data_IF_764596724493
#
_entry.id   IF_764596724493
#
_cell.length_a   1.000
_cell.length_b   1.000
_cell.length_c   1.000
_cell.angle_alpha   90.00
_cell.angle_beta   90.00
_cell.angle_gamma   90.00
#
_symmetry.space_group_name_H-M   'P 1'
#
loop_
_entity.id
_entity.type
_entity.pdbx_description
1 polymer ?
#
# COMPACT_ATOMS: atom_id res chain seq x y z
N UNK A 1 -17.66 -17.83 -10.34
CA UNK A 1 -18.79 -17.34 -9.81
C UNK A 1 -18.67 -17.72 -8.60
N UNK A 2 -18.18 -18.33 -7.46
CA UNK A 2 -17.99 -18.32 -6.01
C UNK A 2 -17.59 -17.10 -5.41
N UNK A 3 -16.54 -16.97 -6.00
CA UNK A 3 -15.28 -15.45 -5.16
C UNK A 3 -16.28 -14.12 -5.89
N UNK A 4 -16.85 -14.12 -6.45
CA UNK A 4 -16.95 -13.10 -7.18
C UNK A 4 -18.71 -12.51 -5.60
N UNK A 5 -19.24 -14.08 -5.52
CA UNK A 5 -20.34 -13.95 -4.65
C UNK A 5 -19.52 -13.86 -2.86
N UNK A 6 -18.36 -14.34 -2.76
CA UNK A 6 -18.26 -14.53 -1.79
C UNK A 6 -17.66 -12.96 -1.41
N UNK A 7 -17.10 -12.18 -2.31
CA UNK A 7 -16.52 -10.72 -1.98
C UNK A 7 -18.01 -10.00 -1.80
N UNK A 8 -19.09 -10.04 -2.02
CA UNK A 8 -19.64 -9.27 -1.67
C UNK A 8 -20.73 -10.31 0.10
N UNK A 9 -20.88 -11.60 -0.44
CA UNK A 9 -21.37 -12.07 0.83
C UNK A 9 -20.94 -12.06 2.06
N UNK A 10 -19.30 -11.75 2.54
CA UNK A 10 -18.35 -11.88 3.48
C UNK A 10 -18.36 -10.20 4.33
N UNK A 11 -18.55 -9.02 3.49
CA UNK A 11 -18.87 -7.84 4.18
C UNK A 11 -20.36 -7.04 3.97
N UNK A 12 -20.74 -8.10 3.75
CA UNK A 12 -22.31 -7.32 3.46
C UNK A 12 -23.30 -9.01 4.66
N UNK A 13 -22.48 -10.32 5.24
CA UNK A 13 -23.33 -10.40 5.85
C UNK A 13 -22.58 -9.72 7.52
N UNK A 14 -20.79 -9.24 7.71
CA UNK A 14 -20.31 -8.71 8.59
C UNK A 14 -21.52 -7.35 8.99
N UNK A 15 -21.33 -6.88 8.08
CA UNK A 15 -22.25 -5.39 8.35
C UNK A 15 -23.74 -5.95 8.39
N UNK A 16 -24.26 -6.77 8.63
CA UNK A 16 -25.67 -7.25 8.34
C UNK A 16 -25.74 -7.68 10.19
N UNK A 17 -24.81 -8.63 10.59
CA UNK A 17 -24.59 -9.22 11.76
C UNK A 17 -24.69 -7.92 12.42
N UNK A 18 -23.36 -7.03 12.29
CA UNK A 18 -23.46 -6.06 13.41
C UNK A 18 -24.29 -4.85 13.80
N UNK A 19 -24.93 -4.40 12.20
CA UNK A 19 -26.16 -4.07 12.60
C UNK A 19 -27.26 -4.79 13.09
N UNK A 20 -27.97 -5.85 12.57
CA UNK A 20 -28.94 -6.79 13.24
C UNK A 20 -28.59 -6.89 14.87
N UNK A 21 -27.27 -7.37 15.65
CA UNK A 21 -26.62 -7.38 16.49
C UNK A 21 -27.45 -5.62 17.34
N UNK A 22 -26.55 -4.65 16.92
CA UNK A 22 -27.21 -3.41 17.62
C UNK A 22 -28.77 -3.16 17.86
N UNK A 23 -29.29 -3.75 16.67
CA UNK A 23 -30.71 -3.57 16.45
C UNK A 23 -31.58 -4.89 17.85
N UNK A 24 -31.27 -5.77 17.77
CA UNK A 24 -31.34 -6.74 18.61
C UNK A 24 -31.06 -6.35 20.24
N UNK A 25 -30.22 -5.48 19.95
CA UNK A 25 -29.23 -5.54 21.64
C UNK A 25 -30.23 -3.83 22.20
N UNK A 26 -30.64 -3.20 21.25
CA UNK A 26 -31.08 -1.86 21.18
C UNK A 26 -32.37 -2.03 21.70
N UNK A 27 -33.59 -3.60 21.03
CA UNK A 27 -34.50 -3.51 21.70
C UNK A 27 -34.98 -4.18 22.61
N UNK A 28 -33.41 -5.34 23.41
CA UNK A 28 -33.69 -5.58 24.50
C UNK A 28 -33.21 -4.77 25.67
N UNK A 29 -32.63 -3.90 25.52
CA UNK A 29 -31.77 -3.11 26.48
C UNK A 29 -33.03 -2.26 27.06
N UNK A 30 -33.76 -3.06 28.53
CA UNK A 30 -34.42 -2.17 29.14
C UNK A 30 -33.62 -0.55 29.09
N UNK A 31 -35.02 0.75 29.17
CA UNK A 31 -34.84 2.16 29.00
C UNK A 31 -33.91 2.49 30.28
N UNK A 32 -33.93 2.04 31.45
CA UNK A 32 -32.83 2.54 32.46
C UNK A 32 -32.12 0.97 32.60
N UNK A 33 -31.06 0.47 32.25
CA UNK A 33 -30.47 -0.83 32.25
C UNK A 33 -28.91 -0.27 31.48
N UNK A 34 -28.59 1.30 32.12
CA UNK A 34 -27.33 1.55 31.18
C UNK A 34 -25.93 1.35 31.87
N UNK A 35 -25.14 0.67 31.28
CA UNK A 35 -24.13 0.30 31.37
C UNK A 35 -23.05 1.09 31.71
N UNK A 36 -23.20 1.73 33.03
CA UNK A 36 -21.98 3.29 32.98
C UNK A 36 -21.12 3.18 33.84
N UNK A 37 -20.21 3.21 33.28
CA UNK A 37 -18.77 2.77 33.50
C UNK A 37 -17.53 3.31 33.57
N UNK A 38 -17.53 4.61 33.27
CA UNK A 38 -16.64 5.49 32.80
C UNK A 38 -15.33 5.23 33.02
N UNK A 39 -14.65 4.66 33.91
CA UNK A 39 -13.39 4.05 34.46
C UNK A 39 -12.57 2.65 33.90
N UNK A 40 -13.52 2.24 33.11
CA UNK A 40 -13.42 0.83 32.62
C UNK A 40 -13.13 0.87 31.39
N UNK A 41 -14.13 2.36 30.96
CA UNK A 41 -14.42 2.59 29.07
C UNK A 41 -13.00 3.17 28.95
N UNK A 42 -12.43 4.19 30.14
CA UNK A 42 -11.09 4.94 29.93
C UNK A 42 -10.00 3.62 29.73
N UNK A 43 -9.69 2.87 30.74
CA UNK A 43 -8.47 1.97 30.41
C UNK A 43 -8.95 1.29 29.06
N UNK A 44 -10.33 0.29 29.28
CA UNK A 44 -10.23 -0.70 28.25
C UNK A 44 -9.76 -0.15 26.95
N UNK A 45 -10.74 1.34 26.06
CA UNK A 45 -10.32 2.57 25.39
C UNK A 45 -9.21 2.34 25.30
N UNK A 46 -8.10 3.23 25.89
CA UNK A 46 -7.11 3.99 25.83
C UNK A 46 -5.90 2.76 25.17
N UNK A 47 -6.07 1.51 26.22
CA UNK A 47 -5.25 0.42 26.52
C UNK A 47 -5.10 -0.19 24.85
N UNK A 48 -6.33 -0.38 24.26
CA UNK A 48 -6.99 -1.35 23.48
C UNK A 48 -6.11 0.23 22.02
N UNK A 49 -6.37 1.29 21.90
CA UNK A 49 -6.12 1.93 20.92
C UNK A 49 -4.21 1.88 21.18
N UNK A 50 -4.08 2.01 22.08
CA UNK A 50 -2.70 2.22 22.36
C UNK A 50 -2.01 1.04 21.68
N UNK A 51 -2.61 -0.19 21.85
CA UNK A 51 -1.56 -1.65 20.98
C UNK A 51 -2.45 -1.53 19.67
N UNK A 52 -3.51 -0.71 19.24
CA UNK A 52 -3.65 -0.44 17.67
C UNK A 52 -2.75 0.36 17.22
N UNK A 53 -2.73 0.92 17.27
CA UNK A 53 -1.72 2.50 17.31
C UNK A 53 -0.07 1.74 16.92
N UNK A 54 0.12 0.99 18.06
CA UNK A 54 1.70 0.48 17.43
C UNK A 54 1.71 -0.54 16.71
N UNK A 55 0.82 -1.68 16.53
CA UNK A 55 0.59 -2.22 15.39
C UNK A 55 0.39 -1.49 13.84
N UNK A 56 -0.04 -0.11 14.16
CA UNK A 56 -0.40 0.54 13.09
C UNK A 56 0.67 1.02 12.25
N UNK A 57 1.27 1.15 13.39
CA UNK A 57 3.19 2.12 13.13
C UNK A 57 4.03 0.60 12.42
N UNK A 58 3.96 -0.16 12.95
CA UNK A 58 4.75 -1.03 12.41
C UNK A 58 3.83 -2.22 11.14
N UNK A 59 3.21 -1.87 10.87
CA UNK A 59 2.38 -1.98 9.60
C UNK A 59 2.98 -0.80 8.41
N UNK A 60 2.96 0.25 9.06
CA UNK A 60 3.30 1.42 8.20
C UNK A 60 4.60 1.82 7.67
N UNK A 61 5.48 0.93 8.60
CA UNK A 61 7.20 0.87 8.58
C UNK A 61 7.29 -0.41 7.36
N UNK A 62 6.40 -1.45 7.55
CA UNK A 62 6.85 -2.31 6.55
C UNK A 62 6.26 -1.89 5.03
N UNK A 63 5.31 -0.80 5.01
CA UNK A 63 4.87 -0.22 3.81
C UNK A 63 5.37 0.61 3.08
N UNK A 64 6.47 1.22 3.90
CA UNK A 64 7.62 2.10 3.74
C UNK A 64 8.62 1.40 2.84
N UNK A 65 9.00 -0.11 3.61
CA UNK A 65 9.97 -1.09 3.43
C UNK A 65 9.73 -1.21 2.10
N UNK A 66 8.72 -1.61 2.12
CA UNK A 66 8.06 -2.41 0.84
C UNK A 66 7.58 -1.38 -0.62
N UNK A 67 7.77 -0.13 -0.33
CA UNK A 67 7.51 0.28 -1.26
C UNK A 67 6.07 1.17 -1.41
N UNK A 68 5.16 0.20 -1.22
CA UNK A 68 3.83 0.18 -1.25
C UNK A 68 2.60 1.63 -0.56
N UNK A 69 2.59 2.28 -1.31
CA UNK A 69 2.15 3.46 -0.72
C UNK A 69 1.19 3.16 -0.23
N UNK A 70 -0.14 2.38 -1.02
CA UNK A 70 -1.27 2.15 0.04
C UNK A 70 -1.07 1.43 0.95
N UNK A 71 -0.46 0.80 1.27
CA UNK A 71 -0.30 0.34 2.92
C UNK A 71 -0.24 1.68 3.76
N UNK A 72 0.93 2.25 3.17
CA UNK A 72 1.40 3.52 3.92
C UNK A 72 -0.04 4.37 4.26
N UNK A 73 -0.82 4.84 3.58
CA UNK A 73 -1.29 5.41 3.64
C UNK A 73 -2.76 4.83 4.12
N UNK A 74 -3.24 3.17 4.83
CA UNK A 74 -3.75 2.75 5.49
C UNK A 74 -3.20 2.66 6.88
N UNK A 75 -2.28 2.15 7.00
CA UNK A 75 -1.37 2.18 8.42
C UNK A 75 -1.65 3.34 8.54
N UNK A 76 -1.31 4.87 8.15
CA UNK A 76 -1.49 6.60 8.49
C UNK A 76 -3.11 6.75 9.17
N UNK A 77 -4.34 5.41 7.89
CA UNK A 77 -5.82 6.28 8.59
C UNK A 77 -5.74 5.26 10.10
N UNK A 78 -5.38 3.96 10.34
CA UNK A 78 -5.45 3.50 11.43
C UNK A 78 -4.67 4.21 12.41
N UNK A 79 -3.81 4.61 12.68
CA UNK A 79 -2.66 5.35 13.38
C UNK A 79 -3.57 6.74 13.64
N UNK A 80 -4.72 7.45 12.75
CA UNK A 80 -4.78 8.53 12.91
C UNK A 80 -6.54 7.93 13.94
N UNK A 81 -7.20 6.83 13.46
CA UNK A 81 -8.22 6.06 13.68
C UNK A 81 -8.07 5.76 15.58
N UNK A 82 -7.00 5.07 16.03
CA UNK A 82 -5.80 4.56 17.39
C UNK A 82 -5.97 6.52 18.09
N UNK A 83 -5.38 7.11 17.50
CA UNK A 83 -4.83 8.51 18.05
C UNK A 83 -6.29 9.21 18.50
N UNK A 84 -6.99 9.34 17.82
CA UNK A 84 -7.95 10.27 18.22
C UNK A 84 -9.55 9.44 19.29
N UNK A 85 -8.94 7.95 18.77
CA UNK A 85 -9.84 7.24 19.50
C UNK A 85 -9.18 6.88 21.46
N UNK A 86 -8.11 7.15 21.19
CA UNK A 86 -7.06 7.11 22.45
C UNK A 86 -7.83 8.69 23.23
N UNK A 87 -7.58 9.68 22.39
CA UNK A 87 -8.35 11.14 23.07
C UNK A 87 -9.17 10.93 23.36
N UNK A 88 -10.41 10.15 22.26
CA UNK A 88 -11.57 9.94 23.05
C UNK A 88 -11.94 9.33 24.33
N UNK A 89 -11.03 8.00 24.82
CA UNK A 89 -11.14 7.52 25.68
C UNK A 89 -10.63 8.21 26.68
N UNK A 90 -9.50 9.44 27.00
CA UNK A 90 -8.57 10.17 27.55
C UNK A 90 -9.98 10.90 28.13
N UNK A 91 -10.82 11.65 27.20
CA UNK A 91 -11.79 12.28 27.61
C UNK A 91 -13.24 11.98 28.52
N UNK A 92 -13.25 10.84 28.22
CA UNK A 92 -14.22 10.76 28.81
C UNK A 92 -14.12 11.14 30.44
N UNK A 93 -15.52 11.62 30.69
CA UNK A 93 -16.05 12.22 31.84
C UNK A 93 -15.23 11.93 33.21
N UNK A 94 -14.59 12.66 34.09
CA UNK A 94 -13.79 11.80 35.44
C UNK A 94 -12.39 11.94 34.92
N UNK A 95 -11.72 12.13 33.77
CA UNK A 95 -10.44 12.07 33.37
C UNK A 95 -10.02 13.49 33.00
N UNK A 96 -9.58 13.65 31.87
CA UNK A 96 -8.94 15.18 31.23
C UNK A 96 -10.32 15.93 31.08
N UNK A 97 -11.46 15.59 30.72
CA UNK A 97 -12.72 16.13 31.10
C UNK A 97 -12.89 16.32 32.25
N UNK A 98 -13.39 17.32 33.11
CA UNK A 98 -14.26 17.53 34.30
C UNK A 98 -15.52 16.84 33.60
N UNK A 99 -16.15 17.67 33.37
CA UNK A 99 -18.17 17.37 33.02
C UNK A 99 -18.15 17.63 31.59
N UNK A 100 -19.06 17.13 30.83
CA UNK A 100 -19.01 17.25 28.89
C UNK A 100 -19.08 15.97 28.54
N UNK A 101 -19.78 16.24 27.14
CA UNK A 101 -19.38 14.87 26.31
C UNK A 101 -19.09 15.10 24.47
N UNK A 102 -19.08 16.46 24.22
CA UNK A 102 -18.92 16.89 23.15
C UNK A 102 -17.47 16.90 22.73
N UNK A 103 -15.88 16.97 23.23
CA UNK A 103 -15.07 16.70 23.01
C UNK A 103 -14.82 14.73 22.59
N UNK A 104 -15.23 14.02 23.83
CA UNK A 104 -15.29 12.67 23.57
C UNK A 104 -16.01 12.07 22.10
N UNK A 105 -17.10 13.18 21.86
CA UNK A 105 -18.58 12.80 20.80
C UNK A 105 -17.60 13.13 19.17
N UNK A 106 -17.01 13.99 19.63
CA UNK A 106 -16.10 14.76 18.20
C UNK A 106 -15.04 14.29 17.90
N UNK A 107 -13.94 13.74 18.89
CA UNK A 107 -12.65 12.74 19.10
C UNK A 107 -12.85 11.62 18.49
N UNK A 108 -14.27 10.87 18.91
CA UNK A 108 -14.93 9.45 18.17
C UNK A 108 -14.95 9.39 16.61
N UNK A 109 -15.80 10.32 16.58
CA UNK A 109 -16.22 10.71 15.04
C UNK A 109 -15.02 11.11 14.48
N UNK A 110 -14.47 12.22 14.75
CA UNK A 110 -13.18 12.23 13.89
C UNK A 110 -12.28 11.37 13.35
N UNK A 111 -11.68 10.11 14.75
CA UNK A 111 -10.96 9.31 14.17
C UNK A 111 -11.61 8.38 13.13
N UNK A 112 -12.95 8.03 13.11
CA UNK A 112 -13.53 7.39 12.42
C UNK A 112 -13.72 7.99 10.20
N UNK A 113 -13.81 9.08 10.32
CA UNK A 113 -13.93 10.00 9.56
C UNK A 113 -12.53 10.40 8.66
N UNK A 114 -11.43 10.34 9.47
CA UNK A 114 -10.00 11.24 9.03
C UNK A 114 -10.00 9.46 8.58
N UNK A 115 -9.45 8.60 9.53
CA UNK A 115 -9.36 7.12 8.88
C UNK A 115 -9.80 6.52 7.44
N UNK A 116 -11.23 6.76 7.13
CA UNK A 116 -12.13 6.69 6.21
C UNK A 116 -11.55 7.30 4.53
N UNK A 117 -11.26 8.80 5.39
CA UNK A 117 -10.47 9.18 4.15
C UNK A 117 -9.13 9.28 3.99
N UNK A 118 -8.52 8.35 4.78
CA UNK A 118 -7.12 8.36 4.38
C UNK A 118 -7.01 6.37 3.43
N UNK A 119 -7.99 5.36 4.01
CA UNK A 119 -8.81 4.46 3.22
C UNK A 119 -9.23 4.74 1.36
N UNK A 120 -9.70 6.14 1.42
CA UNK A 120 -10.51 6.68 0.12
C UNK A 120 -9.51 6.52 -0.03
N UNK A 121 -8.18 7.84 0.16
CA UNK A 121 -7.23 8.10 -0.77
C UNK A 121 -6.22 6.59 -1.02
N UNK A 122 -6.31 5.72 -0.33
CA UNK A 122 -5.64 4.51 -0.52
C UNK A 122 -5.93 3.31 -1.66
N UNK A 123 -7.35 3.86 -1.71
CA UNK A 123 -8.23 3.32 -3.01
C UNK A 123 -8.02 3.83 -4.25
N UNK A 124 -7.65 5.43 -4.28
CA UNK A 124 -7.28 6.13 -5.69
C UNK A 124 -6.34 5.45 -6.42
N UNK A 125 -6.49 5.82 -7.50
CA UNK A 125 -5.03 5.71 -8.74
C UNK A 125 -4.29 5.98 -8.54
N UNK A 126 -2.75 6.13 -8.19
CA UNK A 126 -1.44 6.02 -8.33
C UNK A 126 -0.65 7.16 -8.97
N UNK A 127 -1.75 7.37 -10.82
CA UNK A 127 -1.26 8.33 -11.35
C UNK A 127 -2.00 9.68 -10.85
N UNK A 128 -3.32 9.95 -10.33
CA UNK A 128 -3.74 11.17 -9.55
C UNK A 128 -2.32 12.25 -9.10
N UNK A 129 -2.51 13.80 -9.56
CA UNK A 129 -1.05 14.50 -8.83
C UNK A 129 -1.30 14.42 -7.51
N UNK A 130 -2.30 14.15 -6.47
CA UNK A 130 -2.00 14.00 -5.21
C UNK A 130 -1.50 13.12 -4.81
N UNK A 131 -1.51 12.04 -5.40
CA UNK A 131 -1.63 10.55 -4.78
C UNK A 131 0.40 10.48 -5.42
N UNK A 132 0.65 11.07 -6.88
CA UNK A 132 1.70 11.40 -7.08
C UNK A 132 2.96 11.95 -6.04
N UNK A 133 2.32 13.05 -5.84
CA UNK A 133 2.94 14.26 -4.77
C UNK A 133 3.02 13.46 -3.34
N UNK A 134 2.22 12.97 -3.14
CA UNK A 134 2.16 11.99 -1.46
C UNK A 134 2.97 11.19 -1.41
N UNK A 135 3.00 10.46 -2.41
CA UNK A 135 4.17 8.96 -2.53
C UNK A 135 5.67 9.45 -2.71
N UNK A 136 5.86 10.32 -3.21
CA UNK A 136 7.25 10.87 -2.83
C UNK A 136 7.77 11.34 -1.69
N UNK A 137 6.48 12.00 -1.06
CA UNK A 137 6.87 12.05 0.45
C UNK A 137 6.80 11.14 1.32
N UNK A 138 6.73 9.55 0.75
CA UNK A 138 5.92 8.30 1.15
C UNK A 138 6.85 8.30 2.96
N UNK A 139 7.99 8.04 2.59
CA UNK A 139 9.31 8.09 3.42
C UNK A 139 8.97 9.15 5.28
N UNK A 140 8.73 10.07 4.84
CA UNK A 140 8.33 11.42 5.60
C UNK A 140 6.72 11.42 6.26
N UNK A 141 6.07 10.96 5.49
CA UNK A 141 4.46 11.27 5.57
C UNK A 141 4.33 10.34 6.93
N UNK A 142 4.30 9.30 7.34
CA UNK A 142 4.32 8.49 8.34
C UNK A 142 4.70 9.02 9.80
N UNK A 143 5.77 9.59 9.98
CA UNK A 143 6.40 10.14 11.19
C UNK A 143 5.98 11.50 11.23
N UNK A 144 5.84 12.29 10.05
CA UNK A 144 5.07 13.76 9.92
C UNK A 144 3.76 13.72 10.22
N UNK A 145 2.82 12.53 10.00
CA UNK A 145 1.70 12.46 10.36
C UNK A 145 1.16 12.24 11.66
N UNK A 146 2.44 11.40 12.19
CA UNK A 146 1.69 11.20 13.63
C UNK A 146 2.40 12.27 14.69
N UNK A 147 3.59 13.32 14.20
CA UNK A 147 3.62 14.14 14.90
C UNK A 147 2.90 15.32 15.09
N UNK A 148 2.08 15.50 14.26
CA UNK A 148 0.82 16.43 13.68
C UNK A 148 0.16 16.00 14.74
N UNK A 149 -0.73 14.46 14.57
CA UNK A 149 -1.60 13.91 15.58
C UNK A 149 -1.42 14.03 16.69
N UNK A 150 -0.05 13.72 17.24
CA UNK A 150 0.41 13.76 18.61
C UNK A 150 0.49 15.39 19.23
N UNK A 151 0.67 16.06 18.38
CA UNK A 151 0.59 17.38 18.66
C UNK A 151 -0.78 17.74 19.22
N UNK A 152 -1.64 17.54 17.79
CA UNK A 152 -3.07 18.14 17.87
C UNK A 152 -3.74 17.21 19.21
N UNK A 153 -3.54 15.90 19.88
CA UNK A 153 -4.51 15.28 20.71
C UNK A 153 -3.49 16.19 21.94
N UNK A 154 -2.35 16.46 22.27
CA UNK A 154 -1.53 17.18 23.78
C UNK A 154 -2.23 18.64 23.01
N UNK A 155 -2.40 19.15 21.94
CA UNK A 155 -3.18 20.80 22.54
C UNK A 155 -4.32 20.07 22.66
N UNK A 156 -5.33 19.26 22.12
CA UNK A 156 -6.71 19.05 22.84
C UNK A 156 -6.54 18.50 24.15
N UNK A 157 -5.84 17.91 24.94
CA UNK A 157 -5.74 17.39 26.13
C UNK A 157 -5.43 18.71 27.18
N UNK A 158 -4.56 19.55 26.63
CA UNK A 158 -3.82 20.82 27.20
C UNK A 158 -5.17 21.93 27.22
N UNK A 159 -5.88 21.74 26.52
CA UNK A 159 -7.51 22.54 26.22
C UNK A 159 -8.62 22.15 26.64
N UNK A 160 -8.65 21.48 26.84
CA UNK A 160 -10.22 20.47 27.02
C UNK A 160 -11.50 20.79 26.97
N UNK A 161 -10.87 21.45 28.78
CA UNK A 161 -12.02 22.56 29.36
C UNK A 161 -12.48 23.40 28.35
N UNK A 162 -11.49 24.54 27.46
CA UNK A 162 -12.12 25.20 26.32
C UNK A 162 -12.72 24.69 25.29
N UNK A 163 -11.90 23.65 24.64
CA UNK A 163 -12.35 22.91 23.49
C UNK A 163 -13.73 21.85 23.56
N UNK A 164 -13.94 21.85 24.85
CA UNK A 164 -15.17 21.44 25.59
C UNK A 164 -16.18 22.20 25.17
N UNK A 165 -16.20 23.60 25.70
CA UNK A 165 -17.50 25.09 25.77
C UNK A 165 -17.44 25.27 24.27
N UNK A 166 -16.65 25.26 23.22
CA UNK A 166 -16.62 25.57 22.25
C UNK A 166 -17.47 25.06 21.65
N UNK A 167 -17.45 23.45 21.46
CA UNK A 167 -18.27 22.36 20.95
C UNK A 167 -19.10 21.79 21.11
N UNK A 168 -19.66 22.17 22.09
CA UNK A 168 -20.83 22.18 23.08
C UNK A 168 -22.16 22.47 21.78
N UNK A 169 -22.09 23.12 20.81
CA UNK A 169 -22.61 23.79 19.89
C UNK A 169 -22.14 23.71 18.59
N UNK A 170 -22.16 22.30 18.02
CA UNK A 170 -22.10 21.71 16.89
C UNK A 170 -22.93 22.15 15.43
N UNK A 171 -21.42 22.82 14.94
CA UNK A 171 -22.39 23.73 13.69
C UNK A 171 -22.91 22.76 12.70
N UNK A 172 -21.99 21.76 12.36
CA UNK A 172 -22.67 20.81 11.24
C UNK A 172 -23.97 19.95 11.73
N UNK A 173 -24.72 19.28 11.34
CA UNK A 173 -26.01 18.61 11.68
C UNK A 173 -24.82 16.99 12.23
N UNK A 174 -25.66 16.05 13.02
CA UNK A 174 -25.09 15.01 13.48
C UNK A 174 -24.96 14.01 12.48
N UNK A 175 -25.61 13.99 11.34
CA UNK A 175 -25.18 13.08 9.98
C UNK A 175 -24.60 13.30 8.87
N UNK A 176 -23.40 14.17 9.28
CA UNK A 176 -22.62 14.59 8.42
C UNK A 176 -21.05 13.47 8.32
N UNK A 177 -20.51 13.09 9.68
CA UNK A 177 -19.43 12.28 10.01
C UNK A 177 -20.16 10.70 9.17
N UNK A 178 -21.48 10.41 9.44
CA UNK A 178 -21.98 9.12 9.07
C UNK A 178 -21.85 9.35 7.48
N UNK A 179 -22.25 10.42 6.63
CA UNK A 179 -22.51 10.50 5.00
C UNK A 179 -20.93 10.28 4.64
N UNK A 180 -19.65 11.20 5.03
CA UNK A 180 -19.12 11.29 4.56
C UNK A 180 -17.83 9.86 5.03
N UNK A 181 -17.72 8.92 6.07
CA UNK A 181 -17.50 7.84 6.22
C UNK A 181 -17.84 6.90 5.18
N UNK A 182 -19.22 7.12 4.81
CA UNK A 182 -20.05 5.77 4.12
C UNK A 182 -19.70 6.34 2.27
N UNK A 183 -19.24 7.82 2.26
CA UNK A 183 -19.04 7.90 0.83
C UNK A 183 -17.88 7.53 0.45
N UNK A 184 -16.32 7.75 1.52
CA UNK A 184 -15.33 7.11 1.50
C UNK A 184 -15.23 5.35 1.46
N UNK A 185 -15.52 5.01 2.50
CA UNK A 185 -15.69 3.55 2.67
C UNK A 185 -16.30 2.61 2.08
N UNK A 186 -17.42 3.56 1.04
CA UNK A 186 -17.86 2.42 0.26
C UNK A 186 -17.36 3.00 -1.26
N UNK A 187 -16.20 4.00 -1.60
CA UNK A 187 -15.89 4.08 -2.91
C UNK A 187 -15.05 3.21 -2.23
N UNK A 188 -14.11 2.68 -1.16
CA UNK A 188 -13.10 2.19 -1.03
C UNK A 188 -13.16 0.49 -1.18
N UNK A 189 -14.55 0.31 -0.90
CA UNK A 189 -14.89 -1.32 -1.22
C UNK A 189 -15.26 -1.60 -2.60
N UNK A 190 -15.58 -0.46 -2.66
CA UNK A 190 -15.66 -0.92 -4.34
C UNK A 190 -14.73 -1.31 -5.28
N UNK A 191 -13.20 -0.03 -4.91
CA UNK A 191 -12.16 -0.80 -5.61
C UNK A 191 -11.50 -1.99 -5.20
N UNK A 192 -11.40 -1.54 -4.12
CA UNK A 192 -10.51 -2.72 -3.27
C UNK A 192 -11.37 -4.44 -3.67
N UNK A 193 -12.62 -4.36 -4.07
CA UNK A 193 -13.33 -5.17 -4.19
C UNK A 193 -13.15 -5.91 -5.28
N UNK A 194 -13.06 -4.70 -6.61
CA UNK A 194 -12.74 -5.01 -7.93
C UNK A 194 -10.96 -5.75 -7.88
N UNK A 195 -10.63 -4.81 -7.14
CA UNK A 195 -8.78 -5.67 -7.44
C UNK A 195 -8.82 -6.71 -6.50
N UNK A 196 -9.74 -7.71 -5.40
CA UNK A 196 -9.74 -8.52 -4.87
C UNK A 196 -10.34 -9.83 -5.43
N UNK A 197 -11.35 -9.47 -6.45
CA UNK A 197 -11.71 -10.14 -7.75
C UNK A 197 -10.46 -10.57 -8.74
N UNK A 198 -10.12 -9.52 -9.14
CA UNK A 198 -8.95 -9.69 -10.11
C UNK A 198 -7.31 -10.40 -9.19
N UNK A 199 -6.92 -10.40 -8.25
CA UNK A 199 -5.89 -10.55 -7.77
C UNK A 199 -5.88 -11.51 -6.65
N UNK A 200 -6.95 -11.68 -6.18
CA UNK A 200 -7.25 -12.53 -4.44
C UNK A 200 -6.10 -12.13 -3.37
N UNK A 201 -6.15 -11.27 -3.63
CA UNK A 201 -5.03 -10.35 -2.13
C UNK A 201 -5.81 -10.71 -1.13
N UNK A 202 -5.82 -11.65 0.09
CA UNK A 202 -6.23 -11.18 1.42
C UNK A 202 -6.56 -9.59 1.39
N UNK A 203 -5.34 -8.84 1.53
CA UNK A 203 -4.80 -7.88 1.78
C UNK A 203 -6.98 -7.04 1.84
N UNK A 204 -6.85 -7.36 0.34
CA UNK A 204 -7.79 -6.15 -0.60
C UNK A 204 -9.24 -6.59 0.10
N UNK A 205 -9.56 -8.34 0.63
CA UNK A 205 -10.48 -8.68 1.28
C UNK A 205 -10.79 -8.01 2.49
N UNK A 206 -9.88 -7.69 3.21
CA UNK A 206 -9.43 -7.19 4.38
C UNK A 206 -9.86 -5.92 4.61
N UNK A 207 -9.55 -5.18 3.65
CA UNK A 207 -9.82 -3.59 3.46
C UNK A 207 -11.73 -3.19 3.13
N UNK A 208 -11.95 -3.99 2.44
CA UNK A 208 -13.94 -3.93 2.30
C UNK A 208 -14.45 -4.36 3.48
N UNK A 209 -13.89 -5.75 4.17
CA UNK A 209 -14.35 -5.73 5.32
C UNK A 209 -14.47 -4.93 6.29
N UNK A 210 -12.77 -4.43 6.73
CA UNK A 210 -12.48 -3.54 7.57
C UNK A 210 -13.91 -1.83 7.40
N UNK A 211 -13.52 -1.74 5.77
CA UNK A 211 -14.12 -0.66 5.56
C UNK A 211 -15.73 -0.33 5.99
N UNK A 212 -16.20 -1.57 6.08
CA UNK A 212 -17.80 -2.02 6.61
C UNK A 212 -18.02 -2.13 7.82
N UNK A 213 -16.94 -2.33 8.75
CA UNK A 213 -16.72 -2.24 10.14
C UNK A 213 -17.34 -0.92 10.90
N UNK A 214 -16.06 0.06 9.53
CA UNK A 214 -16.01 1.83 10.08
C UNK A 214 -17.49 2.12 9.64
N UNK A 215 -18.01 1.45 8.83
CA UNK A 215 -19.54 2.33 8.35
C UNK A 215 -20.31 2.11 9.20
N UNK A 216 -20.17 0.56 10.38
CA UNK A 216 -21.19 0.32 11.22
C UNK A 216 -20.88 1.31 12.66
N UNK A 217 -19.25 1.00 12.29
CA UNK A 217 -18.94 2.19 13.99
C UNK A 217 -19.70 3.65 13.63
N UNK A 218 -19.70 4.46 12.95
CA UNK A 218 -19.89 5.76 12.78
C UNK A 218 -21.38 5.78 12.86
N UNK A 219 -21.97 4.61 12.32
CA UNK A 219 -23.66 4.94 12.87
C UNK A 219 -24.20 4.40 14.18
N UNK A 220 -23.23 3.67 15.17
CA UNK A 220 -23.75 3.15 16.76
C UNK A 220 -23.37 4.58 17.20
N UNK A 221 -22.39 5.01 16.70
CA UNK A 221 -21.49 6.17 17.10
C UNK A 221 -22.57 7.44 17.14
N UNK A 222 -23.09 7.71 16.57
CA UNK A 222 -24.26 8.86 15.81
C UNK A 222 -25.27 8.92 16.24
N UNK A 223 -25.81 7.28 16.50
CA UNK A 223 -27.63 7.02 16.62
C UNK A 223 -27.53 6.32 17.85
N UNK A 224 -26.65 5.80 18.48
CA UNK A 224 -26.79 4.86 19.75
C UNK A 224 -26.85 5.93 20.84
N UNK A 225 -27.33 5.38 21.65
CA UNK A 225 -27.82 5.66 23.45
C UNK A 225 -26.67 5.33 24.23
N UNK A 226 -25.77 6.82 24.56
CA UNK A 226 -24.68 6.50 25.30
C UNK A 226 -24.89 5.52 26.84
N UNK A 227 -24.40 4.32 26.78
CA UNK A 227 -23.84 3.84 27.94
C UNK A 227 -25.07 2.75 27.80
N UNK A 228 -25.89 2.65 26.43
CA UNK A 228 -26.85 1.35 26.22
C UNK A 228 -25.66 0.05 25.97
N UNK A 229 -26.28 -1.07 26.35
CA UNK A 229 -25.12 -2.39 25.46
C UNK A 229 -24.97 -2.17 24.44
N UNK A 230 -26.10 -1.63 23.75
CA UNK A 230 -25.79 -1.48 21.86
C UNK A 230 -25.18 -0.54 21.73
N UNK A 231 -24.14 0.54 22.60
CA UNK A 231 -23.41 1.63 22.52
C UNK A 231 -22.39 1.02 22.21
N UNK A 232 -21.94 -0.23 23.51
CA UNK A 232 -20.65 -0.44 23.37
C UNK A 232 -20.10 -1.18 22.10
N UNK A 233 -21.35 -1.85 21.53
CA UNK A 233 -20.94 -2.49 19.86
C UNK A 233 -20.10 -1.90 19.00
N UNK A 234 -19.92 -0.18 19.11
CA UNK A 234 -19.04 0.24 17.93
C UNK A 234 -17.26 0.08 18.74
N UNK A 235 -17.15 -0.55 19.65
CA UNK A 235 -15.88 -0.22 20.09
C UNK A 235 -15.29 -1.62 19.28
N UNK A 236 -16.35 -2.89 19.92
CA UNK A 236 -15.95 -4.06 19.38
C UNK A 236 -15.87 -3.98 18.22
N UNK A 237 -16.94 -3.20 16.89
CA UNK A 237 -16.74 -3.49 15.68
C UNK A 237 -15.60 -2.33 15.11
N UNK A 238 -14.93 -1.30 15.89
CA UNK A 238 -13.70 -0.78 15.57
C UNK A 238 -12.82 -1.68 15.93
N UNK A 239 -12.55 -2.28 16.61
CA UNK A 239 -11.25 -3.41 17.00
C UNK A 239 -11.06 -4.65 16.17
N UNK A 240 -12.77 -5.18 15.85
CA UNK A 240 -12.70 -6.02 14.80
C UNK A 240 -12.20 -5.42 13.51
N UNK A 241 -12.35 -4.15 12.99
CA UNK A 241 -11.92 -3.31 12.07
C UNK A 241 -10.45 -3.42 11.71
N UNK A 242 -10.10 -2.95 12.78
CA UNK A 242 -8.07 -3.06 12.70
C UNK A 242 -7.43 -4.65 12.70
N UNK A 243 -8.42 -5.81 13.50
CA UNK A 243 -7.75 -6.91 13.31
C UNK A 243 -8.05 -7.65 11.90
N UNK A 244 -9.39 -7.17 11.43
CA UNK A 244 -9.27 -7.75 10.24
C UNK A 244 -8.82 -7.29 8.99
N UNK A 245 -7.92 -6.03 9.30
CA UNK A 245 -7.29 -5.53 8.25
C UNK A 245 -5.52 -6.03 9.13
N UNK A 246 -5.18 -5.81 9.80
CA UNK A 246 -4.38 -6.11 9.74
C UNK A 246 -3.76 -7.75 9.91
N UNK A 247 -4.85 -8.35 9.93
CA UNK A 247 -4.73 -10.13 9.95
C UNK A 247 -4.65 -10.10 8.27
N UNK A 248 -5.40 -9.32 7.45
CA UNK A 248 -5.43 -9.38 6.03
C UNK A 248 -4.09 -8.85 5.37
N UNK A 249 -2.89 -8.14 6.00
CA UNK A 249 -1.88 -7.80 5.97
C UNK A 249 -0.94 -9.32 6.18
N UNK A 250 -1.23 -9.24 7.19
CA UNK A 250 -0.32 -10.66 7.94
C UNK A 250 -0.77 -11.93 7.02
N UNK A 251 -1.37 -11.99 6.68
CA UNK A 251 -1.96 -13.26 6.15
C UNK A 251 -1.45 -13.07 4.92
N UNK A 252 -1.48 -11.81 3.75
CA UNK A 252 -0.83 -11.54 2.83
C UNK A 252 0.73 -12.07 2.20
N UNK A 253 1.07 -11.57 3.37
CA UNK A 253 3.00 -11.49 3.36
C UNK A 253 3.49 -12.30 3.60
N UNK A 254 3.14 -13.62 5.04
CA UNK A 254 3.33 -14.45 5.15
C UNK A 254 2.81 -15.30 4.12
N UNK A 255 1.92 -15.35 3.89
CA UNK A 255 1.38 -16.65 2.89
C UNK A 255 2.36 -16.15 1.13
N UNK A 256 3.29 -15.30 1.33
CA UNK A 256 3.78 -14.67 0.06
C UNK A 256 5.37 -15.70 -0.13
N UNK A 257 5.66 -16.58 -0.95
CA UNK A 257 6.31 -17.47 -1.02
C UNK A 257 7.60 -16.97 -1.34
N UNK A 258 8.06 -15.51 -1.46
CA UNK A 258 9.18 -14.79 -1.03
C UNK A 258 9.78 -14.99 -0.02
N UNK A 259 9.40 -15.08 1.09
CA UNK A 259 9.94 -15.30 2.59
C UNK A 259 10.12 -16.52 2.53
N UNK A 260 9.06 -17.34 2.10
CA UNK A 260 10.30 -18.42 2.86
C UNK A 260 10.77 -19.30 1.37
N UNK A 261 11.15 -18.36 0.45
CA UNK A 261 11.49 -18.68 -0.99
C UNK A 261 13.10 -17.58 -0.61
N UNK A 262 13.16 -16.97 0.34
CA UNK A 262 14.41 -15.79 0.56
C UNK A 262 14.76 -16.83 2.09
N UNK A 263 14.26 -17.33 2.28
CA UNK A 263 15.15 -18.83 3.21
C UNK A 263 15.05 -19.63 2.88
N UNK A 264 14.83 -20.08 1.87
CA UNK A 264 15.06 -21.33 1.01
C UNK A 264 16.41 -20.97 -0.11
N UNK A 265 16.63 -20.08 -0.57
CA UNK A 265 17.41 -19.04 -1.31
C UNK A 265 18.84 -18.85 -0.23
N UNK A 266 18.67 -18.35 1.14
CA UNK A 266 19.66 -18.49 2.25
C UNK A 266 20.23 -19.66 2.42
N UNK A 267 19.19 -21.41 2.65
CA UNK A 267 19.76 -21.98 2.88
C UNK A 267 20.19 -23.63 1.29
N UNK A 268 19.80 -22.99 0.51
CA UNK A 268 20.29 -23.72 -0.47
C UNK A 268 19.82 -22.59 -1.48
N UNK A 269 20.96 -22.14 -2.30
CA UNK A 269 21.23 -21.62 -3.71
C UNK A 269 20.51 -22.83 -4.57
N UNK A 270 19.73 -22.43 -5.27
CA UNK A 270 18.74 -23.55 -6.33
C UNK A 270 18.93 -22.75 -7.88
N UNK A 271 20.41 -22.95 -8.34
CA UNK A 271 20.51 -22.26 -9.82
C UNK A 271 19.43 -22.27 -10.74
N UNK A 272 18.57 -23.40 -10.44
CA UNK A 272 17.54 -23.71 -11.70
C UNK A 272 16.28 -22.61 -11.04
N UNK A 273 16.08 -22.82 -10.06
CA UNK A 273 15.27 -21.56 -9.88
C UNK A 273 15.77 -19.86 -9.70
N UNK A 274 16.76 -19.81 -9.79
CA UNK A 274 17.58 -18.16 -9.73
C UNK A 274 17.09 -18.07 -11.72
N UNK A 275 17.98 -18.81 -12.73
CA UNK A 275 17.58 -19.03 -13.72
C UNK A 275 16.01 -18.87 -14.26
N UNK A 276 14.95 -19.86 -13.85
CA UNK A 276 13.66 -19.55 -13.75
C UNK A 276 13.40 -18.19 -13.32
N UNK A 277 13.65 -17.84 -12.05
CA UNK A 277 13.13 -16.28 -11.50
C UNK A 277 13.66 -15.13 -12.75
N UNK A 278 14.51 -15.18 -12.89
CA UNK A 278 15.15 -14.29 -13.67
C UNK A 278 14.65 -14.00 -15.48
N UNK A 279 14.14 -14.72 -15.72
CA UNK A 279 13.01 -14.67 -17.30
C UNK A 279 12.04 -14.22 -17.30
N UNK A 280 11.77 -13.64 -17.57
CA UNK A 280 10.18 -12.61 -17.94
C UNK A 280 9.66 -12.94 -18.72
N UNK A 281 7.95 -13.34 -18.35
CA UNK A 281 7.05 -13.61 -19.73
C UNK A 281 7.29 -13.74 -21.09
N UNK A 282 7.60 -12.43 -21.69
CA UNK A 282 8.36 -11.64 -22.94
C UNK A 282 9.37 -12.79 -23.26
N UNK A 283 10.57 -13.00 -22.33
CA UNK A 283 11.45 -13.65 -22.86
C UNK A 283 11.31 -14.97 -22.88
N UNK A 284 10.69 -15.40 -22.09
CA UNK A 284 10.08 -16.47 -22.16
C UNK A 284 9.03 -16.96 -23.28
N UNK A 285 8.49 -16.12 -23.67
CA UNK A 285 7.82 -16.33 -25.63
C UNK A 285 8.46 -16.65 -26.15
N UNK A 286 9.85 -15.61 -26.35
CA UNK A 286 11.18 -15.53 -27.48
C UNK A 286 11.68 -16.46 -27.70
N UNK A 287 12.06 -16.78 -26.23
CA UNK A 287 12.91 -18.22 -26.13
C UNK A 287 12.13 -19.57 -26.83
N UNK A 288 11.01 -19.89 -26.99
CA UNK A 288 9.71 -20.70 -27.40
C UNK A 288 9.83 -20.35 -28.75
N UNK A 289 9.98 -19.13 -29.36
CA UNK A 289 9.79 -18.73 -30.66
C UNK A 289 11.25 -19.46 -31.25
N UNK A 290 12.08 -18.93 -30.25
CA UNK A 290 13.69 -18.95 -30.92
C UNK A 290 13.79 -20.70 -31.07
N UNK A 291 13.56 -21.39 -30.14
CA UNK A 291 13.58 -23.00 -30.23
C UNK A 291 12.65 -23.53 -30.80
N UNK A 292 11.29 -22.99 -31.93
CA UNK A 292 10.53 -23.86 -32.27
C UNK A 292 11.19 -23.33 -34.11
N UNK A 293 11.90 -22.75 -33.96
CA UNK A 293 12.32 -21.95 -35.25
C UNK A 293 13.96 -22.85 -35.56
N UNK A 294 14.47 -22.86 -34.75
CA UNK A 294 15.39 -23.85 -34.62
C UNK A 294 15.58 -24.52 -33.84
N UNK A 295 15.21 -26.33 -33.66
CA UNK A 295 15.31 -26.96 -32.96
C UNK A 295 16.32 -27.60 -32.22
N UNK A 296 17.67 -27.66 -32.89
CA UNK A 296 19.07 -27.56 -32.15
C UNK A 296 19.35 -26.57 -31.31
N UNK A 297 19.07 -25.28 -30.90
CA UNK A 297 18.82 -24.80 -29.88
C UNK A 297 18.20 -24.94 -28.95
N UNK A 298 17.36 -25.95 -29.03
CA UNK A 298 16.27 -26.34 -27.69
C UNK A 298 16.88 -26.10 -26.64
N UNK A 299 17.35 -25.62 -25.75
CA UNK A 299 17.44 -25.66 -24.35
C UNK A 299 19.00 -25.31 -24.16
N UNK A 300 19.39 -25.06 -25.47
CA UNK A 300 20.62 -24.78 -25.53
C UNK A 300 21.38 -23.31 -24.51
N UNK A 301 20.56 -22.18 -24.78
CA UNK A 301 20.49 -21.15 -23.80
C UNK A 301 20.62 -21.50 -22.31
N UNK A 302 19.45 -22.42 -22.00
CA UNK A 302 19.53 -22.69 -20.55
C UNK A 302 20.92 -23.64 -20.37
N UNK A 303 21.14 -24.38 -20.82
CA UNK A 303 22.45 -25.18 -20.79
C UNK A 303 23.37 -24.01 -20.65
N UNK A 304 24.03 -23.40 -21.27
CA UNK A 304 24.73 -21.96 -21.20
C UNK A 304 24.66 -21.36 -20.07
N UNK A 305 23.46 -20.97 -19.79
CA UNK A 305 23.51 -20.38 -18.48
C UNK A 305 23.63 -21.10 -17.12
N UNK A 306 23.18 -22.41 -17.36
CA UNK A 306 23.43 -23.34 -15.82
C UNK A 306 25.13 -23.36 -16.23
N UNK A 307 25.82 -23.44 -17.11
CA UNK A 307 27.44 -23.24 -17.13
C UNK A 307 28.06 -22.14 -16.41
N UNK A 308 27.53 -21.15 -16.93
CA UNK A 308 28.15 -20.01 -16.51
C UNK A 308 28.14 -19.55 -15.27
N UNK A 309 27.15 -19.98 -14.54
CA UNK A 309 26.78 -19.92 -13.10
C UNK A 309 27.55 -20.94 -12.69
N UNK A 310 27.84 -22.33 -13.18
CA UNK A 310 28.66 -23.30 -11.97
C UNK A 310 29.85 -22.69 -12.24
N UNK A 311 30.57 -22.01 -13.15
CA UNK A 311 31.53 -21.56 -13.31
C UNK A 311 31.79 -20.46 -12.50
N UNK A 312 31.00 -19.35 -12.30
CA UNK A 312 31.03 -18.51 -11.42
C UNK A 312 31.13 -19.06 -9.80
N UNK A 313 30.79 -19.71 -9.62
CA UNK A 313 30.59 -20.45 -8.53
C UNK A 313 31.76 -20.86 -7.84
N UNK A 314 32.55 -21.77 -9.36
CA UNK A 314 33.82 -21.74 -8.77
C UNK A 314 34.69 -20.92 -8.46
N UNK A 315 34.20 -19.61 -9.08
CA UNK A 315 35.47 -18.47 -9.22
C UNK A 315 34.88 -17.95 -7.68
N UNK A 316 34.20 -17.73 -7.41
CA UNK A 316 33.79 -17.08 -5.96
C UNK A 316 32.88 -16.03 -6.02
N UNK A 317 32.67 -15.71 -6.97
CA UNK A 317 31.85 -14.69 -7.99
C UNK A 317 30.34 -14.72 -6.97
N UNK A 318 29.72 -14.35 -6.30
CA UNK A 318 27.98 -13.87 -5.80
C UNK A 318 27.24 -14.13 -6.95
N UNK A 319 26.20 -14.90 -7.07
CA UNK A 319 25.58 -15.16 -8.41
C UNK A 319 24.44 -14.01 -8.41
N UNK A 320 23.90 -12.89 -8.01
CA UNK A 320 23.71 -11.78 -8.39
C UNK A 320 24.37 -11.10 -9.22
N UNK A 321 25.64 -11.17 -8.88
CA UNK A 321 26.32 -10.32 -10.12
C UNK A 321 26.65 -10.87 -11.32
N UNK A 322 26.53 -11.96 -11.55
CA UNK A 322 26.60 -12.91 -12.61
C UNK A 322 25.77 -12.41 -13.26
N UNK A 323 24.13 -12.62 -12.75
CA UNK A 323 23.24 -12.40 -13.60
C UNK A 323 22.65 -11.28 -14.34
N UNK A 324 23.49 -9.88 -13.05
CA UNK A 324 23.39 -8.84 -13.71
C UNK A 324 24.47 -8.07 -15.12
N UNK A 325 25.62 -8.97 -14.73
CA UNK A 325 26.63 -8.50 -16.17
C UNK A 325 26.43 -8.95 -17.50
N UNK A 326 25.32 -10.45 -17.38
CA UNK A 326 25.15 -10.52 -18.69
C UNK A 326 23.61 -9.70 -19.40
N UNK A 327 22.77 -8.97 -18.14
CA UNK A 327 21.41 -8.56 -18.66
C UNK A 327 22.13 -7.09 -19.24
N UNK A 328 23.10 -6.69 -18.46
CA UNK A 328 23.55 -5.31 -18.64
C UNK A 328 24.43 -5.44 -20.10
N UNK A 329 25.35 -6.03 -19.92
CA UNK A 329 25.72 -6.53 -22.01
C UNK A 329 24.86 -6.96 -23.22
N UNK A 330 23.65 -7.23 -22.86
CA UNK A 330 22.84 -7.45 -23.64
C UNK A 330 22.13 -6.56 -23.77
N UNK A 331 21.46 -5.68 -23.13
CA UNK A 331 21.17 -4.18 -23.52
C UNK A 331 21.77 -3.36 -24.26
N UNK A 332 22.86 -3.21 -23.96
CA UNK A 332 24.28 -2.27 -24.33
C UNK A 332 24.04 -2.74 -26.02
N UNK A 333 24.32 -4.03 -26.46
CA UNK A 333 24.23 -4.62 -27.85
C UNK A 333 23.28 -4.50 -28.35
N UNK A 334 21.99 -4.77 -28.11
CA UNK A 334 20.42 -4.43 -28.27
C UNK A 334 20.26 -2.72 -28.70
N UNK A 335 20.90 -1.91 -27.86
CA UNK A 335 20.68 -0.65 -28.07
C UNK A 335 21.79 -0.11 -29.48
N UNK A 336 23.03 -0.90 -29.32
CA UNK A 336 24.19 -0.87 -30.47
C UNK A 336 23.21 -1.17 -31.73
N UNK A 337 22.92 -2.43 -31.68
CA UNK A 337 21.93 -2.95 -33.18
C UNK A 337 20.93 -2.20 -33.64
N UNK A 338 20.34 -1.73 -32.52
CA UNK A 338 19.22 -0.79 -32.94
C UNK A 338 19.37 0.14 -33.99
N UNK A 339 20.65 1.08 -33.00
CA UNK A 339 21.18 2.43 -33.72
C UNK A 339 21.48 2.19 -35.25
N UNK A 340 22.30 1.26 -35.40
CA UNK A 340 23.08 0.68 -36.32
C UNK A 340 22.29 0.86 -37.59
N UNK A 341 20.86 -0.57 -37.20
CA UNK A 341 19.74 -0.51 -38.33
C UNK A 341 18.63 0.67 -38.84
N UNK A 342 18.69 1.66 -38.25
CA UNK A 342 18.14 3.05 -37.85
C UNK A 342 18.58 3.48 -38.71
N UNK A 343 20.55 3.85 -38.68
CA UNK A 343 21.23 4.50 -39.47
C UNK A 343 21.59 4.11 -41.04
N UNK A 344 21.19 2.45 -41.43
CA UNK A 344 21.31 2.05 -42.38
C UNK A 344 20.09 2.28 -43.44
N UNK A 345 18.77 2.15 -42.50
CA UNK A 345 17.30 2.36 -43.08
C UNK A 345 17.79 4.22 -43.53
N UNK A 346 17.80 4.86 -43.00
CA UNK A 346 17.84 6.66 -43.14
C UNK A 346 18.94 6.77 -43.92
N UNK A 347 20.20 5.94 -44.44
CA UNK A 347 21.05 5.68 -45.88
C UNK A 347 20.16 5.51 -46.68
N UNK A 348 19.56 4.28 -46.82
CA UNK A 348 18.88 3.59 -47.87
C UNK A 348 17.39 4.43 -48.81
N UNK A 349 16.92 5.43 -47.28
CA UNK A 349 15.53 6.29 -47.78
C UNK A 349 16.61 7.95 -48.49
N UNK A 350 17.81 8.12 -48.12
CA UNK A 350 18.06 9.27 -48.83
C UNK A 350 19.55 8.62 -50.16
N UNK A 351 19.45 7.16 -50.54
CA UNK A 351 19.37 7.14 -51.79
C UNK A 351 18.66 6.69 -52.38
N UNK A 352 17.43 6.70 -52.28
CA UNK A 352 16.21 6.38 -53.00
C UNK A 352 15.41 7.92 -53.48
N UNK A 353 15.57 8.77 -52.77
CA UNK A 353 15.05 10.57 -53.05
C UNK A 353 16.47 10.75 -54.24
N UNK A 354 15.76 11.10 -54.99
CA UNK A 354 16.96 11.57 -56.11
C UNK A 354 16.53 12.69 -56.20
N UNK A 355 18.37 13.73 -56.88
CA UNK A 355 18.38 14.67 -56.54
C UNK A 355 18.45 15.85 -55.72
N UNK A 356 19.41 15.63 -54.60
CA UNK A 356 19.75 15.99 -53.63
C UNK A 356 20.81 15.49 -52.28
N UNK A 357 21.30 14.38 -52.58
CA UNK A 357 21.36 13.30 -51.13
C UNK A 357 23.06 13.47 -51.56
N UNK A 358 23.71 14.26 -52.20
CA UNK A 358 25.22 13.87 -51.79
C UNK A 358 25.74 15.55 -50.86
N UNK A 359 24.77 16.41 -50.35
CA UNK A 359 25.52 17.31 -49.60
C UNK A 359 24.78 16.84 -48.16
N UNK A 360 24.28 15.81 -48.43
CA UNK A 360 23.43 15.74 -46.69
C UNK A 360 24.08 14.03 -46.35
N UNK A 361 24.75 13.19 -47.57
CA UNK A 361 25.44 12.20 -47.04
C UNK A 361 26.84 12.61 -46.54
N UNK A 362 27.50 13.43 -47.42
CA UNK A 362 28.35 14.32 -46.26
C UNK A 362 28.48 14.87 -45.14
N UNK A 363 27.52 15.60 -44.72
CA UNK A 363 27.50 16.09 -43.49
C UNK A 363 26.91 15.09 -42.26
N UNK A 364 26.15 13.63 -42.93
CA UNK A 364 26.07 12.42 -42.18
C UNK A 364 27.37 11.92 -41.23
N UNK A 365 28.37 11.42 -42.50
CA UNK A 365 29.42 10.86 -42.05
C UNK A 365 30.41 11.48 -40.94
N UNK A 366 30.49 13.18 -41.11
CA UNK A 366 31.35 13.82 -40.05
C UNK A 366 30.56 13.89 -39.00
N UNK A 367 29.24 13.64 -38.82
CA UNK A 367 28.83 13.77 -37.38
C UNK A 367 28.78 12.45 -36.74
N UNK A 368 28.93 11.54 -37.36
CA UNK A 368 29.13 9.80 -37.19
C UNK A 368 30.57 9.32 -36.40
N UNK A 369 31.63 10.61 -37.12
CA UNK A 369 33.47 10.27 -37.02
C UNK A 369 33.26 11.01 -35.79
N UNK A 370 32.67 12.47 -35.46
CA UNK A 370 32.46 13.23 -34.50
C UNK A 370 32.26 12.43 -33.20
N UNK A 371 30.94 12.03 -33.39
CA UNK A 371 30.42 11.44 -31.81
C UNK A 371 31.18 9.74 -31.32
N UNK A 372 32.13 9.47 -32.36
CA UNK A 372 32.62 8.48 -32.29
C UNK A 372 34.29 9.01 -31.48
N UNK A 373 34.60 9.90 -31.75
CA UNK A 373 35.58 10.51 -31.51
C UNK A 373 35.76 10.84 -30.05
N UNK A 374 34.27 11.37 -29.56
CA UNK A 374 33.98 12.19 -28.21
C UNK A 374 33.52 11.06 -27.17
N UNK A 375 33.34 9.52 -27.68
CA UNK A 375 32.67 9.03 -26.56
C UNK A 375 34.50 8.01 -26.40
N UNK A 376 35.32 8.09 -27.19
CA UNK A 376 36.94 7.27 -26.83
C UNK A 376 37.37 7.81 -26.04
N UNK A 377 36.91 9.44 -25.38
CA UNK A 377 37.83 10.31 -24.93
C UNK A 377 37.30 10.10 -23.04
N UNK A 378 35.96 9.81 -23.07
CA UNK A 378 35.44 9.64 -22.18
C UNK A 378 35.56 8.63 -20.98
N UNK A 379 36.26 7.26 -21.57
CA UNK A 379 36.77 6.28 -20.71
C UNK A 379 38.05 5.53 -20.34
N UNK A 380 38.75 6.68 -20.51
CA UNK A 380 40.47 6.25 -19.46
C UNK A 380 40.44 7.92 -18.84
N UNK A 381 40.07 7.78 -17.61
CA UNK A 381 40.69 8.70 -16.76
C UNK A 381 39.96 8.02 -15.38
N UNK A 382 40.36 7.17 -14.42
CA UNK A 382 40.39 7.24 -12.91
C UNK A 382 41.48 6.64 -12.62
N UNK A 383 42.33 7.84 -11.76
CA UNK A 383 43.55 7.81 -11.47
C UNK A 383 43.07 7.01 -10.27
N UNK A 384 44.46 5.78 -9.97
CA UNK A 384 44.57 5.33 -8.53
C UNK A 384 44.95 6.17 -7.55
N UNK A 385 45.00 6.37 -6.66
CA UNK A 385 45.85 6.15 -5.18
C UNK A 385 45.22 7.26 -3.98
N UNK A 386 45.53 7.43 -2.97
CA UNK A 386 46.74 6.27 -2.65
C UNK A 386 45.75 4.83 -1.47
#
# INVERSE_FOLDING_TARGET
MRTKLWSWLAPGLLIGISLGAFFAIDKLSHPHAKLEHPVGHFYIVAIVSLLAMLVSIAVGVAGIKLRNVNITFLSIGFISLAGLFMLHGLSTPGFVVSEGRALPALAGSLSVVIASAWVFLSALPTDLAVVRWLSRLQRALLPAWSAVLALGILLAVANAGRMERLLSHPAAPHWVPCALTAAFCLFAMYRYRKLYVMTRFPIHLGIVCSSGLLIVSIMIMVYGTVWEASWWLYHFTLFGSVLIMVGGVVVQYIGQPSVAGLFKTLFRPDPRGLIESSISPSVRSLIAQTENKDAYTAGHNYRVAMYALRLAEHMGVQPRMAAGAGAGRHRARCRQAVHSRRSAEQARQADAGGAGGHRAASRLRVQSVQAARLHVRGAGDHPLAP
#
